data_IF_164639282587
#
_entry.id   IF_164639282587
#
_cell.length_a   1.000
_cell.length_b   1.000
_cell.length_c   1.000
_cell.angle_alpha   90.00
_cell.angle_beta   90.00
_cell.angle_gamma   90.00
#
_symmetry.space_group_name_H-M   'P 1'
#
loop_
_entity.id
_entity.type
_entity.pdbx_description
1 polymer ?
#
# COMPACT_ATOMS: atom_id res chain seq x y z
N UNK A 1 10.64 -4.00 4.21
CA UNK A 1 10.16 -3.42 3.28
C UNK A 1 11.27 -3.89 1.98
N UNK A 2 11.09 -5.49 1.50
CA UNK A 2 11.72 -6.18 0.28
C UNK A 2 10.50 -5.68 -0.92
N UNK A 3 11.57 -5.67 -1.86
CA UNK A 3 11.24 -6.14 -3.45
C UNK A 3 11.39 -6.66 -3.98
N UNK A 4 10.47 -6.97 -5.39
CA UNK A 4 11.34 -7.38 -6.53
C UNK A 4 11.25 -6.65 -7.50
N UNK A 5 12.18 -6.93 -8.04
CA UNK A 5 12.38 -5.86 -9.67
C UNK A 5 11.08 -6.04 -11.03
N UNK A 6 11.07 -5.47 -11.67
CA UNK A 6 9.90 -5.56 -12.24
C UNK A 6 10.04 -6.80 -13.75
N UNK A 7 11.92 -6.90 -13.93
CA UNK A 7 11.84 -8.00 -14.60
C UNK A 7 11.79 -9.65 -14.14
N UNK A 8 11.63 -9.61 -12.95
CA UNK A 8 11.54 -11.22 -12.24
C UNK A 8 10.84 -11.37 -11.38
N UNK A 9 9.52 -9.72 -11.47
CA UNK A 9 8.38 -10.11 -10.53
C UNK A 9 6.98 -11.38 -11.26
N UNK A 10 7.27 -10.77 -12.36
CA UNK A 10 6.16 -11.36 -13.54
C UNK A 10 4.67 -10.85 -13.39
N UNK A 11 4.99 -9.89 -12.53
CA UNK A 11 3.45 -9.01 -11.64
C UNK A 11 3.00 -7.60 -13.05
N UNK A 12 1.65 -7.85 -13.40
CA UNK A 12 1.09 -6.69 -14.28
C UNK A 12 0.63 -6.62 -13.39
N UNK A 13 -0.30 -4.92 -12.80
CA UNK A 13 -0.98 -4.23 -12.10
C UNK A 13 -1.60 -2.58 -12.22
N UNK A 14 -2.60 -2.82 -12.45
CA UNK A 14 -2.89 -1.17 -12.79
C UNK A 14 -2.73 -0.14 -11.50
N UNK A 15 -1.81 0.62 -11.59
CA UNK A 15 -1.59 1.75 -10.57
C UNK A 15 -2.52 2.72 -10.46
N UNK A 16 -2.44 3.07 -11.72
CA UNK A 16 -3.56 4.44 -11.97
C UNK A 16 -4.84 4.55 -12.22
N UNK A 17 -5.37 3.17 -11.99
CA UNK A 17 -7.09 3.36 -12.59
C UNK A 17 -7.07 3.25 -14.05
N UNK A 18 -6.27 3.28 -14.74
CA UNK A 18 -6.50 3.13 -16.41
C UNK A 18 -7.05 2.45 -17.24
N UNK A 19 -7.41 1.21 -16.67
CA UNK A 19 -7.63 -0.45 -16.93
C UNK A 19 -6.96 -0.81 -17.95
N UNK A 20 -5.68 -0.59 -17.85
CA UNK A 20 -3.98 -1.31 -17.85
C UNK A 20 -3.15 -1.37 -17.36
N UNK A 21 -2.93 -2.60 -17.23
CA UNK A 21 -1.93 -2.95 -16.30
C UNK A 21 -0.60 -3.22 -16.46
N UNK A 22 0.73 -2.76 -15.98
CA UNK A 22 1.42 -2.32 -16.23
C UNK A 22 2.78 -3.43 -15.61
N UNK A 23 3.61 -4.05 -16.75
CA UNK A 23 4.89 -4.83 -16.03
C UNK A 23 5.36 -3.67 -14.85
N UNK A 24 4.98 -4.24 -13.17
CA UNK A 24 5.72 -3.85 -12.43
C UNK A 24 6.64 -4.29 -11.56
N UNK A 25 7.54 -3.43 -10.42
CA UNK A 25 8.06 -3.87 -9.55
C UNK A 25 7.09 -4.45 -8.36
N UNK A 26 7.50 -5.15 -7.50
CA UNK A 26 6.31 -5.45 -6.38
C UNK A 26 6.41 -6.24 -4.92
N UNK A 27 5.79 -6.05 -3.91
CA UNK A 27 6.51 -5.87 -2.62
C UNK A 27 6.76 -7.67 -2.87
N UNK A 28 7.68 -7.57 -1.63
CA UNK A 28 7.97 -8.90 -1.20
C UNK A 28 7.06 -9.95 -0.80
N UNK A 29 6.88 -11.38 -0.90
CA UNK A 29 5.83 -12.42 -0.21
C UNK A 29 5.59 -12.15 0.98
N UNK A 30 6.34 -11.46 2.15
CA UNK A 30 6.96 -11.87 3.77
C UNK A 30 6.40 -10.57 3.70
N UNK A 31 6.52 -9.22 3.10
CA UNK A 31 5.49 -7.76 3.20
C UNK A 31 4.32 -7.65 2.75
N UNK A 32 3.29 -6.65 3.32
CA UNK A 32 2.47 -7.01 2.89
C UNK A 32 2.01 -5.45 2.42
N UNK A 33 1.30 -5.11 1.26
CA UNK A 33 0.60 -3.76 1.25
C UNK A 33 -0.61 -3.49 1.60
N UNK A 34 -0.65 -2.26 2.09
CA UNK A 34 -1.85 -1.41 2.86
C UNK A 34 -3.12 -1.49 1.89
N UNK A 35 -4.41 -1.62 2.44
CA UNK A 35 -5.02 -1.28 1.42
C UNK A 35 -6.51 -0.91 2.01
N UNK A 36 -7.31 -0.63 1.02
CA UNK A 36 -8.65 -0.54 1.50
C UNK A 36 -9.70 -0.57 0.25
N UNK A 37 -10.76 -1.54 -0.13
CA UNK A 37 -11.64 -1.95 -0.79
C UNK A 37 -12.22 -0.56 -0.19
N UNK A 38 -12.37 0.56 -1.12
CA UNK A 38 -13.36 1.47 -1.44
C UNK A 38 -14.78 1.76 -2.19
N UNK A 39 -14.44 0.97 -3.13
CA UNK A 39 -15.82 0.81 -4.00
C UNK A 39 -16.41 -0.71 -3.68
N UNK A 40 -15.88 -1.19 -2.41
CA UNK A 40 -17.19 -2.24 -1.79
C UNK A 40 -17.06 -3.48 -2.75
N UNK A 41 -16.09 -3.76 -3.90
CA UNK A 41 -16.64 -5.07 -4.67
C UNK A 41 -15.80 -6.47 -4.36
N UNK A 42 -15.26 -6.14 -2.62
CA UNK A 42 -14.70 -7.30 -2.07
C UNK A 42 -13.17 -7.55 -3.09
N UNK A 43 -12.48 -7.10 -3.63
CA UNK A 43 -11.40 -7.26 -4.47
C UNK A 43 -10.58 -6.15 -4.20
N UNK A 44 -9.15 -5.81 -4.47
CA UNK A 44 -8.41 -5.31 -4.63
C UNK A 44 -7.91 -5.13 -5.85
N UNK A 45 -8.26 -4.53 -6.62
CA UNK A 45 -7.79 -4.49 -7.66
C UNK A 45 -7.46 -3.69 -8.90
N UNK A 46 -7.03 -2.28 -8.33
CA UNK A 46 -6.65 -1.34 -8.67
C UNK A 46 -5.51 -0.20 -7.64
N UNK A 47 -5.00 0.51 -8.21
CA UNK A 47 -4.24 1.60 -7.50
C UNK A 47 -4.82 2.18 -6.54
N UNK A 48 -6.62 2.42 -6.83
CA UNK A 48 -7.45 3.34 -6.11
C UNK A 48 -7.55 2.88 -4.51
N UNK A 49 -7.48 1.69 -4.74
CA UNK A 49 -7.28 0.69 -3.28
C UNK A 49 -6.22 0.34 -2.95
N UNK A 50 -5.32 0.90 -3.14
CA UNK A 50 -4.18 1.03 -2.61
C UNK A 50 -3.72 2.39 -1.71
N UNK A 51 -2.73 2.23 -0.76
CA UNK A 51 -2.08 3.83 -0.24
C UNK A 51 -1.17 4.24 -1.29
N UNK A 52 -1.28 5.48 -1.78
CA UNK A 52 -0.62 6.23 -3.07
C UNK A 52 -0.67 7.35 -3.60
N UNK A 53 0.65 7.92 -4.02
CA UNK A 53 -0.36 8.82 -4.56
C UNK A 53 -1.65 9.23 -5.94
N UNK A 54 -2.09 7.87 -6.16
CA UNK A 54 -3.26 7.64 -6.87
C UNK A 54 -4.43 7.36 -6.08
N UNK A 55 -4.10 7.72 -4.28
CA UNK A 55 -5.56 7.06 -3.73
C UNK A 55 -5.88 8.74 -3.68
N UNK A 56 -7.71 8.87 -4.00
CA UNK A 56 -8.61 9.97 -3.89
C UNK A 56 -8.82 10.16 -2.64
N UNK A 57 -8.54 11.20 -1.88
CA UNK A 57 -9.01 12.19 -0.66
C UNK A 57 -10.17 12.15 -0.58
N UNK A 58 -10.29 12.66 0.63
CA UNK A 58 -11.64 12.80 0.97
C UNK A 58 -12.80 14.22 0.41
N UNK A 59 -11.32 15.21 -0.07
CA UNK A 59 -11.60 16.31 -0.70
C UNK A 59 -12.11 16.01 -2.41
N UNK A 60 -11.84 14.74 -2.95
CA UNK A 60 -11.62 14.47 -3.99
C UNK A 60 -10.37 14.65 -5.36
N UNK A 61 -9.17 15.23 -4.33
CA UNK A 61 -7.99 15.49 -5.08
C UNK A 61 -7.36 13.67 -4.66
N UNK A 62 -5.98 13.44 -5.99
CA UNK A 62 -5.07 12.98 -5.46
C UNK A 62 -4.31 13.39 -4.38
N UNK A 63 -4.02 11.82 -3.90
CA UNK A 63 -2.81 12.30 -2.48
C UNK A 63 -1.39 12.48 -3.07
N UNK A 64 -0.82 13.23 -2.17
CA UNK A 64 0.85 13.50 -2.83
C UNK A 64 1.17 12.44 -2.64
N UNK A 65 1.33 11.44 -1.64
CA UNK A 65 1.62 10.30 -1.08
C UNK A 65 0.70 9.42 -0.54
N UNK A 66 1.19 8.44 0.04
CA UNK A 66 0.66 7.10 1.04
C UNK A 66 -0.08 7.83 1.88
N UNK A 67 1.25 7.93 2.72
CA UNK A 67 0.92 8.70 3.86
C UNK A 67 0.08 10.14 4.53
N UNK A 68 -0.17 10.80 2.98
CA UNK A 68 -0.72 11.91 2.97
C UNK A 68 -2.12 11.16 2.72
N UNK A 69 -2.20 9.80 2.25
CA UNK A 69 -3.71 8.96 2.09
C UNK A 69 -4.35 8.99 3.22
N UNK A 70 -3.21 8.27 4.08
CA UNK A 70 -3.32 7.61 5.38
C UNK A 70 -3.93 8.55 6.28
N UNK A 71 -3.08 9.83 6.42
CA UNK A 71 -3.97 11.07 6.85
C UNK A 71 -5.19 11.71 6.76
N UNK A 72 -5.50 11.47 5.74
CA UNK A 72 -7.16 11.83 5.10
C UNK A 72 -8.13 10.91 6.27
N UNK A 73 -7.77 9.74 6.62
CA UNK A 73 -8.13 8.30 7.64
C UNK A 73 -7.90 9.17 9.18
N UNK A 74 -7.52 9.94 9.39
CA UNK A 74 -6.71 10.16 10.89
C UNK A 74 -7.91 11.35 11.19
N UNK A 75 -9.41 10.42 12.09
CA UNK A 75 -10.47 11.85 12.10
C UNK A 75 -10.41 12.39 13.20
N UNK A 76 -9.32 11.77 14.11
CA UNK A 76 -9.25 12.91 15.33
C UNK A 76 -8.05 13.70 14.97
N UNK A 77 -7.37 13.79 14.51
CA UNK A 77 -6.08 14.40 14.06
C UNK A 77 -4.69 14.28 15.47
N UNK A 78 -4.56 12.87 15.73
CA UNK A 78 -3.86 12.74 16.89
C UNK A 78 -2.95 12.06 16.27
N UNK A 79 -2.40 12.09 14.67
CA UNK A 79 -0.98 11.91 13.81
C UNK A 79 -0.69 10.24 14.19
N UNK A 80 -1.97 8.80 13.74
CA UNK A 80 -2.50 8.25 13.70
C UNK A 80 -3.63 7.65 13.06
N UNK A 81 -3.57 6.48 12.52
CA UNK A 81 -4.75 5.80 11.94
C UNK A 81 -4.91 4.84 13.02
N UNK A 82 -6.17 4.51 14.12
CA UNK A 82 -6.38 3.74 14.77
C UNK A 82 -7.10 3.16 15.12
N UNK A 83 -7.68 2.60 16.07
CA UNK A 83 -9.40 1.97 16.53
C UNK A 83 -10.25 3.28 16.66
N UNK A 84 -9.93 4.16 17.11
CA UNK A 84 -10.26 5.32 17.27
C UNK A 84 -11.14 5.88 16.18
N UNK A 85 -10.30 5.83 15.05
CA UNK A 85 -10.54 6.14 13.68
C UNK A 85 -12.00 5.69 12.87
N UNK A 86 -12.84 5.67 12.45
CA UNK A 86 -14.20 5.19 11.73
C UNK A 86 -13.77 3.94 10.42
N UNK A 87 -12.82 4.14 10.08
CA UNK A 87 -12.37 3.90 8.68
C UNK A 87 -11.25 2.50 8.90
N UNK A 88 -10.57 2.24 10.55
CA UNK A 88 -9.47 1.79 10.70
C UNK A 88 -9.94 0.13 10.57
N UNK A 89 -11.35 -0.13 10.48
CA UNK A 89 -11.69 -1.26 10.62
C UNK A 89 -12.04 -2.20 9.18
N UNK A 90 -11.83 -0.85 8.25
CA UNK A 90 -11.99 -1.27 6.41
C UNK A 90 -10.52 -1.84 6.52
N UNK A 91 -9.54 -1.04 7.11
CA UNK A 91 -8.01 -1.49 6.14
C UNK A 91 -7.59 -3.16 6.17
N UNK A 92 -6.81 -3.65 5.34
CA UNK A 92 -6.29 -4.88 5.59
C UNK A 92 -4.92 -4.73 5.04
N UNK A 93 -4.33 -5.77 5.31
CA UNK A 93 -3.39 -5.97 4.60
C UNK A 93 -3.04 -7.01 3.37
N UNK A 94 -3.22 -7.03 2.50
CA UNK A 94 -2.51 -7.72 1.31
C UNK A 94 -1.14 -8.61 1.01
N UNK A 95 -0.68 -9.90 1.49
CA UNK A 95 0.16 -10.30 1.22
C UNK A 95 -0.33 -11.37 0.41
N UNK A 96 0.46 -10.69 -0.59
CA UNK A 96 0.33 -11.16 -2.22
C UNK A 96 1.89 -12.79 -2.30
N UNK A 97 1.29 -13.72 -1.56
CA UNK A 97 1.92 -15.20 -1.71
C UNK A 97 2.54 -16.03 -2.14
N UNK A 98 2.10 -15.77 -3.85
CA UNK A 98 2.26 -15.94 -4.69
C UNK A 98 3.03 -15.35 -5.52
N UNK A 99 3.02 -14.19 -5.67
CA UNK A 99 3.41 -13.28 -6.06
C UNK A 99 3.07 -12.69 -7.35
N UNK A 100 1.76 -12.76 -7.69
CA UNK A 100 1.03 -12.65 -9.00
C UNK A 100 0.45 -11.53 -9.55
N UNK A 101 0.44 -10.60 -8.27
CA UNK A 101 -0.48 -9.56 -8.47
C UNK A 101 -1.71 -9.34 -8.21
N UNK A 102 -2.69 -10.65 -8.06
CA UNK A 102 -3.92 -10.69 -7.44
C UNK A 102 -4.21 -11.25 -6.59
N UNK A 103 -5.66 -10.57 -5.99
CA UNK A 103 -6.07 -11.22 -4.47
C UNK A 103 -6.36 -12.35 -4.81
N UNK A 104 -5.64 -13.64 -4.02
CA UNK A 104 -5.76 -14.71 -3.64
C UNK A 104 -6.63 -14.71 -2.70
N UNK A 105 -7.28 -16.05 -2.30
CA UNK A 105 -7.94 -16.76 -0.88
C UNK A 105 -7.26 -16.94 -0.11
N UNK A 106 -7.37 -16.09 1.35
CA UNK A 106 -6.38 -16.00 2.35
C UNK A 106 -4.80 -15.12 1.90
N UNK A 107 -4.78 -14.11 1.40
CA UNK A 107 -4.07 -12.96 1.22
C UNK A 107 -4.43 -11.77 2.29
N UNK A 108 -5.61 -11.72 1.42
CA UNK A 108 -6.56 -10.30 2.40
C UNK A 108 -6.52 -10.52 4.36
N UNK A 109 -5.84 -9.65 4.55
CA UNK A 109 -5.44 -10.11 6.36
C UNK A 109 -6.25 -8.74 7.00
N UNK A 110 -7.00 -9.23 7.99
CA UNK A 110 -7.28 -7.77 8.77
C UNK A 110 -6.14 -7.03 9.66
N UNK A 111 -5.99 -6.17 9.93
CA UNK A 111 -4.57 -5.04 10.82
C UNK A 111 -4.82 -6.23 12.45
N UNK A 112 -5.73 -6.78 12.30
CA UNK A 112 -5.78 -7.21 13.92
C UNK A 112 -5.27 -9.09 14.02
N UNK A 113 -5.58 -9.29 12.37
CA UNK A 113 -4.40 -10.31 12.19
C UNK A 113 -2.97 -10.46 11.83
N UNK A 114 -2.47 -9.68 11.48
CA UNK A 114 -1.46 -9.02 11.46
C UNK A 114 -0.36 -8.48 12.71
N UNK A 115 -1.09 -8.32 14.16
CA UNK A 115 -0.96 -7.80 14.83
C UNK A 115 -0.72 -5.96 14.75
N UNK A 116 -1.05 -5.50 13.89
CA UNK A 116 -1.13 -3.92 13.56
C UNK A 116 -2.17 -3.45 14.46
N UNK A 117 -1.53 -2.18 15.64
CA UNK A 117 -2.43 -1.47 16.45
C UNK A 117 -2.92 -0.43 15.41
N UNK A 118 -1.61 0.49 15.06
CA UNK A 118 -1.74 1.85 14.84
C UNK A 118 -1.14 2.23 13.06
N UNK A 119 -1.25 2.67 12.35
CA UNK A 119 -0.27 3.35 11.75
C UNK A 119 -0.41 4.52 11.63
N UNK A 120 1.27 5.09 11.52
CA UNK A 120 1.47 6.53 11.93
C UNK A 120 1.81 7.68 10.84
N UNK A 121 1.07 8.34 10.91
CA UNK A 121 0.99 9.39 9.38
C UNK A 121 1.67 10.54 9.46
N UNK A 122 3.12 10.25 10.29
CA UNK A 122 4.01 11.02 9.87
C UNK A 122 5.01 10.27 9.40
N UNK A 123 5.94 10.61 8.50
CA UNK A 123 6.66 10.21 7.88
C UNK A 123 8.09 10.93 7.52
N UNK A 124 9.20 10.64 6.71
CA UNK A 124 10.44 11.23 6.77
C UNK A 124 10.32 10.88 4.85
N UNK A 125 10.65 12.43 4.14
CA UNK A 125 11.18 11.72 2.90
C UNK A 125 12.68 11.39 2.40
N UNK A 126 12.68 10.32 1.75
CA UNK A 126 14.07 9.21 1.24
C UNK A 126 14.27 9.36 -0.03
N UNK A 127 15.58 9.30 -0.99
CA UNK A 127 15.67 9.26 -2.02
C UNK A 127 16.36 7.98 -2.29
N UNK A 128 16.07 6.81 -1.45
CA UNK A 128 16.32 5.04 -1.44
C UNK A 128 15.78 4.46 -2.27
N UNK A 129 16.58 4.19 -3.34
CA UNK A 129 16.37 3.08 -4.52
C UNK A 129 16.95 1.80 -4.05
N UNK A 130 16.23 0.83 -4.15
CA UNK A 130 16.68 -0.93 -3.86
C UNK A 130 17.40 -1.27 -4.99
N UNK A 131 18.11 -2.60 -4.31
CA UNK A 131 18.45 -3.46 -5.65
C UNK A 131 17.73 -3.59 -6.76
N UNK A 132 16.50 -3.37 -6.40
CA UNK A 132 15.16 -4.00 -6.90
C UNK A 132 14.67 -2.78 -7.98
N UNK A 133 15.31 -1.42 -7.89
CA UNK A 133 15.38 -0.80 -8.72
C UNK A 133 13.76 -0.09 -8.65
N UNK A 134 13.35 -0.25 -7.08
CA UNK A 134 12.35 0.47 -6.48
C UNK A 134 12.58 1.63 -6.02
N UNK A 135 11.53 2.59 -5.54
CA UNK A 135 12.48 4.08 -5.15
C UNK A 135 11.71 3.81 -3.53
N UNK A 136 11.91 4.14 -2.40
CA UNK A 136 11.24 4.21 -0.97
C UNK A 136 11.54 5.56 -1.04
N UNK A 137 10.00 6.35 -1.50
CA UNK A 137 10.27 7.82 -1.06
C UNK A 137 9.87 8.57 0.50
N UNK A 138 9.08 7.74 1.01
CA UNK A 138 8.14 8.28 2.17
C UNK A 138 8.66 7.00 3.26
N UNK A 139 9.33 6.91 3.95
CA UNK A 139 9.24 6.03 5.62
C UNK A 139 8.99 6.59 6.89
N UNK A 140 8.14 5.57 7.19
CA UNK A 140 7.80 6.10 8.70
C UNK A 140 7.10 4.50 9.36
N UNK A 141 6.28 4.41 10.29
CA UNK A 141 6.50 3.48 11.06
C UNK A 141 4.28 3.20 11.35
N UNK A 142 4.34 1.88 11.95
CA UNK A 142 3.32 1.10 12.28
C UNK A 142 3.52 0.83 13.76
N UNK A 143 2.87 0.88 14.56
CA UNK A 143 3.41 -0.52 16.02
C UNK A 143 2.28 -1.17 15.99
N UNK A 144 2.75 -1.90 16.70
CA UNK A 144 2.25 -3.41 16.83
C UNK A 144 1.29 -3.53 18.14
N UNK A 145 0.75 -4.40 18.14
CA UNK A 145 -0.52 -4.87 19.36
C UNK A 145 0.86 -5.28 20.62
N UNK A 146 1.58 -5.96 20.36
CA UNK A 146 3.13 -5.96 21.20
C UNK A 146 3.70 -4.33 21.40
N UNK A 147 3.48 -3.29 21.30
CA UNK A 147 4.12 -2.21 21.62
C UNK A 147 5.45 -2.03 20.89
N UNK A 148 5.69 -2.78 19.93
CA UNK A 148 6.96 -2.70 19.12
C UNK A 148 6.92 -2.18 17.80
N UNK A 149 7.74 -0.88 17.34
CA UNK A 149 7.27 -0.04 15.98
C UNK A 149 8.21 -1.05 14.85
N UNK A 150 7.04 -1.12 13.86
CA UNK A 150 7.98 -1.82 12.50
C UNK A 150 7.52 -0.74 11.41
N UNK A 151 8.99 -0.78 10.77
CA UNK A 151 8.88 -0.15 9.61
C UNK A 151 7.77 -0.03 8.56
N UNK A 152 7.35 1.19 7.75
CA UNK A 152 6.28 1.43 6.81
C UNK A 152 6.28 2.22 5.74
N UNK A 153 6.52 1.70 4.53
CA UNK A 153 7.16 2.82 3.13
C UNK A 153 6.21 3.47 2.25
N UNK A 154 6.35 4.43 1.76
CA UNK A 154 5.86 4.79 0.63
C UNK A 154 6.65 4.33 -0.85
N UNK A 155 6.15 2.89 -1.22
CA UNK A 155 6.82 2.45 -2.27
C UNK A 155 6.39 2.89 -3.84
N UNK A 156 7.33 3.40 -4.68
CA UNK A 156 7.33 4.24 -5.77
C UNK A 156 8.17 2.46 -6.72
N UNK A 157 7.17 1.64 -7.38
CA UNK A 157 7.26 0.52 -7.75
C UNK A 157 7.86 1.26 -9.74
N UNK A 158 8.95 0.63 -9.96
CA UNK A 158 9.22 0.88 -11.12
C UNK A 158 8.29 -0.25 -12.32
N UNK A 159 8.18 0.85 -12.98
CA UNK A 159 6.61 0.56 -13.83
C UNK A 159 7.60 0.40 -15.42
N UNK A 160 7.15 -0.59 -16.41
CA UNK A 160 7.24 -0.61 -18.05
C UNK A 160 6.14 0.37 -18.11
N UNK A 161 6.19 1.27 -18.70
CA UNK A 161 4.92 1.86 -19.56
C UNK A 161 4.79 1.88 -20.83
N UNK A 162 5.79 1.05 -21.22
CA UNK A 162 4.99 0.61 -22.84
C UNK A 162 4.72 -0.50 -22.76
N UNK A 163 4.59 -1.86 -21.76
CA UNK A 163 4.34 -3.16 -21.39
C UNK A 163 3.11 -3.59 -20.70
N UNK A 164 2.11 -2.78 -21.52
CA UNK A 164 0.42 -2.75 -20.89
C UNK A 164 -0.14 -3.88 -21.43
N UNK A 165 -1.17 -4.68 -20.21
CA UNK A 165 -2.16 -5.60 -20.73
C UNK A 165 -3.47 -4.94 -20.49
N UNK A 166 -4.64 -5.64 -21.13
CA UNK A 166 -5.93 -4.96 -20.70
C UNK A 166 -7.00 -6.05 -20.16
#
# INVERSE_FOLDING_TARGET
VETTSKENSGVYFDHDNNSFAEQSGWVGKDDGLLVFDKNNNGKIDDGSELFGNNTILSNGNKAANGFEALKDLDTNNDGKVDSQDSNFSSLKIWQDKNSDGKLDKGELLSLSETGVRSLNTTYSNSNEVDSSNNAHKQQGNFTTTAGTDNKMNDVWFDVDNFRKVA
#
